data_IF_523991034686
#
_entry.id   IF_523991034686
#
_cell.length_a   1.000
_cell.length_b   1.000
_cell.length_c   1.000
_cell.angle_alpha   90.00
_cell.angle_beta   90.00
_cell.angle_gamma   90.00
#
_symmetry.space_group_name_H-M   'P 1'
#
loop_
_entity.id
_entity.type
_entity.pdbx_description
1 polymer ?
#
# COMPACT_ATOMS: atom_id res chain seq x y z
N UNK A 1 39.12 -46.95 51.28
CA UNK A 1 38.46 -47.24 50.06
C UNK A 1 37.30 -46.00 50.07
N UNK A 2 37.20 -45.21 49.29
CA UNK A 2 37.38 -45.08 47.97
C UNK A 2 37.26 -43.92 47.20
N UNK A 3 37.83 -43.76 46.08
CA UNK A 3 38.70 -42.50 45.74
C UNK A 3 37.07 -41.69 44.41
N UNK A 4 37.34 -40.34 44.51
CA UNK A 4 36.25 -39.19 43.42
C UNK A 4 37.45 -38.09 43.64
N UNK A 5 38.22 -38.60 42.56
CA UNK A 5 38.50 -37.65 40.85
C UNK A 5 38.13 -36.42 40.99
N UNK A 6 39.32 -35.47 41.05
CA UNK A 6 39.45 -34.06 40.23
C UNK A 6 39.04 -34.08 39.09
N UNK A 7 38.25 -32.90 38.98
CA UNK A 7 38.26 -32.31 37.67
C UNK A 7 38.10 -30.98 37.91
N UNK A 8 39.36 -30.69 37.31
CA UNK A 8 40.22 -29.36 36.89
C UNK A 8 38.80 -28.36 35.48
N UNK A 9 38.04 -27.56 36.00
CA UNK A 9 37.43 -26.93 35.17
C UNK A 9 38.75 -26.02 34.44
N UNK A 10 38.88 -25.65 33.70
CA UNK A 10 39.69 -24.83 32.43
C UNK A 10 38.69 -23.91 32.18
N UNK A 11 38.50 -22.94 32.53
CA UNK A 11 37.49 -21.83 32.07
C UNK A 11 38.33 -21.21 30.72
N UNK A 12 38.38 -21.47 29.93
CA UNK A 12 39.11 -20.78 28.80
C UNK A 12 37.51 -19.36 28.53
N UNK A 13 38.64 -18.26 29.11
CA UNK A 13 37.75 -17.16 28.80
C UNK A 13 37.90 -16.85 27.20
N UNK A 14 36.73 -16.74 26.40
CA UNK A 14 37.53 -16.50 24.59
C UNK A 14 36.87 -15.02 25.10
N UNK A 15 37.13 -14.02 24.45
CA UNK A 15 36.73 -13.02 24.53
C UNK A 15 36.25 -12.70 23.20
N UNK A 16 34.91 -12.26 23.52
CA UNK A 16 33.97 -12.16 22.12
C UNK A 16 34.05 -10.07 21.93
N UNK A 17 34.91 -10.41 20.72
CA UNK A 17 35.21 -9.13 20.19
C UNK A 17 33.95 -8.52 19.39
N UNK A 18 32.71 -8.48 19.90
CA UNK A 18 31.56 -7.82 18.84
C UNK A 18 31.98 -6.81 18.37
N UNK A 19 32.81 -6.61 17.48
CA UNK A 19 33.07 -5.17 16.54
C UNK A 19 31.84 -4.81 16.27
N UNK A 20 31.06 -4.04 16.43
CA UNK A 20 29.98 -3.44 15.72
C UNK A 20 30.04 -2.63 14.87
N UNK A 21 30.64 -3.10 13.57
CA UNK A 21 30.56 -2.17 12.79
C UNK A 21 29.44 -1.65 12.44
N UNK A 22 29.24 -0.57 13.26
CA UNK A 22 27.93 0.79 12.76
C UNK A 22 28.13 1.10 10.57
N UNK A 23 27.12 0.50 9.97
CA UNK A 23 27.58 1.01 8.62
C UNK A 23 27.20 2.46 8.55
N UNK A 24 28.51 3.40 8.28
CA UNK A 24 28.06 4.83 8.02
C UNK A 24 26.68 5.07 7.40
N UNK A 25 26.09 6.06 8.17
CA UNK A 25 24.60 6.24 7.12
C UNK A 25 24.55 7.38 6.75
N UNK A 26 25.54 6.69 4.87
CA UNK A 26 24.92 7.18 3.97
C UNK A 26 23.28 7.93 3.75
N UNK A 27 23.77 9.29 4.10
CA UNK A 27 22.56 9.85 3.68
C UNK A 27 22.17 9.90 2.44
N UNK A 28 21.53 8.83 2.15
CA UNK A 28 20.56 8.99 0.79
C UNK A 28 19.71 10.04 0.72
N UNK A 29 20.00 10.62 0.23
CA UNK A 29 19.26 11.84 -0.29
C UNK A 29 17.85 11.64 -0.96
N UNK A 30 16.74 12.10 -0.08
CA UNK A 30 15.28 11.08 -0.23
C UNK A 30 15.39 11.26 -2.18
N UNK A 31 15.23 10.66 -2.90
CA UNK A 31 14.78 10.83 -4.53
C UNK A 31 13.42 11.92 -4.34
N UNK A 32 13.81 12.74 -5.08
CA UNK A 32 12.93 14.17 -5.04
C UNK A 32 11.35 13.59 -5.77
N UNK A 33 10.41 13.53 -5.12
CA UNK A 33 9.36 12.77 -5.25
C UNK A 33 8.54 14.14 -6.61
N UNK A 34 7.49 13.00 -7.20
CA UNK A 34 6.85 13.76 -8.11
C UNK A 34 6.04 15.26 -7.53
N UNK A 35 6.05 16.18 -7.53
CA UNK A 35 5.15 17.23 -6.92
C UNK A 35 3.99 17.25 -7.11
N UNK A 36 3.92 17.01 -8.56
CA UNK A 36 2.51 17.23 -9.10
C UNK A 36 1.47 16.24 -8.93
N UNK A 37 1.98 14.89 -8.48
CA UNK A 37 1.76 13.47 -8.70
C UNK A 37 1.17 13.57 -6.85
N UNK A 38 1.97 14.31 -6.12
CA UNK A 38 2.13 14.18 -4.73
C UNK A 38 0.47 15.11 -4.16
N UNK A 39 0.58 16.13 -4.75
CA UNK A 39 -0.72 16.99 -4.99
C UNK A 39 -1.86 16.26 -5.01
N UNK A 40 -1.73 15.70 -6.11
CA UNK A 40 -2.83 15.00 -6.88
C UNK A 40 -3.29 14.15 -5.76
N UNK A 41 -3.01 13.31 -5.25
CA UNK A 41 -2.98 12.47 -4.47
C UNK A 41 -3.31 12.39 -3.17
N UNK A 42 -2.77 13.65 -2.89
CA UNK A 42 -3.57 14.78 -1.13
C UNK A 42 -4.70 15.12 -1.72
N UNK A 43 -5.35 15.75 -2.70
CA UNK A 43 -6.42 16.32 -3.42
C UNK A 43 -7.30 15.23 -3.91
N UNK A 44 -7.25 13.92 -3.85
CA UNK A 44 -7.93 13.24 -4.38
C UNK A 44 -8.65 12.46 -3.38
N UNK A 45 -7.34 11.96 -1.80
CA UNK A 45 -8.09 11.49 -1.09
C UNK A 45 -8.78 12.61 0.46
N UNK A 46 -8.63 13.88 0.22
CA UNK A 46 -9.39 15.20 1.13
C UNK A 46 -11.11 15.07 0.37
N UNK A 47 -11.61 14.57 1.49
CA UNK A 47 -12.56 14.66 0.87
C UNK A 47 -13.52 16.11 1.37
N UNK A 48 -12.65 17.09 1.89
CA UNK A 48 -13.10 18.49 1.43
C UNK A 48 -12.79 19.01 0.13
N UNK A 49 -11.80 18.55 -0.79
CA UNK A 49 -11.80 19.07 -2.32
C UNK A 49 -12.89 19.27 -2.76
N UNK A 50 -13.19 19.90 -3.20
CA UNK A 50 -14.61 19.85 -4.60
C UNK A 50 -13.57 18.78 -5.59
N UNK A 51 -14.89 17.97 -6.23
CA UNK A 51 -14.28 16.61 -7.04
C UNK A 51 -13.49 17.91 -8.30
N UNK A 52 -14.15 18.72 -8.36
CA UNK A 52 -14.10 19.74 -9.82
C UNK A 52 -11.73 19.66 -9.99
N UNK A 53 -11.99 20.21 -8.45
CA UNK A 53 -10.49 20.79 -8.35
C UNK A 53 -9.76 19.48 -8.01
N UNK A 54 -10.28 18.15 -7.31
CA UNK A 54 -9.44 17.04 -7.47
C UNK A 54 -9.43 16.38 -9.18
N UNK A 55 -9.92 16.62 -9.79
CA UNK A 55 -9.87 16.26 -11.36
C UNK A 55 -9.19 17.55 -11.88
N UNK A 56 -8.78 18.53 -11.57
CA UNK A 56 -7.71 19.82 -12.26
C UNK A 56 -6.30 19.63 -11.43
N UNK A 57 -6.45 18.76 -9.93
CA UNK A 57 -4.88 18.53 -9.66
C UNK A 57 -4.15 17.19 -10.62
N UNK A 58 -5.11 16.51 -11.43
CA UNK A 58 -3.98 15.52 -11.97
C UNK A 58 -3.15 16.10 -13.08
N UNK A 59 -2.02 15.77 -12.73
CA UNK A 59 -0.87 16.12 -13.64
C UNK A 59 -0.92 16.08 -14.94
N UNK A 60 -0.73 16.59 -15.85
CA UNK A 60 -1.01 17.29 -17.16
C UNK A 60 -0.09 16.36 -17.71
N UNK A 61 -0.40 15.38 -19.06
CA UNK A 61 0.24 14.29 -19.50
C UNK A 61 -0.12 13.18 -18.73
N UNK A 62 -0.96 12.97 -18.23
CA UNK A 62 -1.76 11.71 -17.34
C UNK A 62 -2.57 10.80 -18.63
N UNK A 63 -2.57 9.81 -18.27
CA UNK A 63 -2.94 8.72 -19.45
C UNK A 63 -3.99 9.29 -19.97
N UNK A 64 -4.89 9.35 -19.02
CA UNK A 64 -6.80 9.78 -19.43
C UNK A 64 -7.14 11.03 -18.73
N UNK A 65 -8.50 11.70 -18.88
CA UNK A 65 -8.92 12.57 -18.32
C UNK A 65 -9.46 11.89 -17.10
N UNK A 66 -9.18 12.05 -15.84
CA UNK A 66 -10.38 11.70 -14.38
C UNK A 66 -11.53 12.05 -14.61
N UNK A 67 -12.57 11.26 -14.61
CA UNK A 67 -14.16 11.80 -14.27
C UNK A 67 -14.50 12.35 -12.54
N UNK A 68 -15.77 12.77 -12.89
CA UNK A 68 -16.57 13.18 -11.86
C UNK A 68 -17.56 11.65 -10.99
N UNK A 69 -16.71 11.31 -10.18
CA UNK A 69 -17.78 10.24 -9.42
C UNK A 69 -18.57 11.01 -8.28
N UNK A 70 -19.71 10.19 -7.55
CA UNK A 70 -20.31 10.46 -6.48
C UNK A 70 -19.10 11.23 -5.29
N UNK A 71 -18.53 12.42 -5.05
CA UNK A 71 -17.88 13.05 -4.33
C UNK A 71 -16.44 13.22 -4.60
N UNK A 72 -15.99 12.19 -5.24
CA UNK A 72 -14.41 12.04 -5.52
C UNK A 72 -14.11 11.81 -7.39
N UNK A 73 -13.03 12.54 -7.91
CA UNK A 73 -12.72 11.72 -8.80
C UNK A 73 -12.22 10.33 -9.00
N UNK A 74 -12.54 9.94 -10.45
CA UNK A 74 -12.00 8.80 -10.19
C UNK A 74 -11.88 8.13 -12.00
N UNK A 75 -11.20 6.83 -12.08
CA UNK A 75 -10.53 6.32 -13.13
C UNK A 75 -11.72 6.12 -14.11
N UNK A 76 -12.27 6.82 -15.21
CA UNK A 76 -13.45 6.25 -15.85
C UNK A 76 -13.35 5.04 -16.76
N UNK A 77 -12.67 4.29 -16.30
CA UNK A 77 -12.08 2.99 -16.91
C UNK A 77 -11.85 2.06 -16.03
N UNK A 78 -11.19 2.29 -14.44
CA UNK A 78 -11.40 1.27 -13.24
C UNK A 78 -12.07 0.39 -13.15
N UNK A 79 -11.70 -0.65 -12.57
CA UNK A 79 -12.45 -1.75 -12.14
C UNK A 79 -12.42 -2.00 -10.45
N UNK A 80 -13.51 -2.95 -9.80
CA UNK A 80 -12.92 -3.57 -8.68
C UNK A 80 -11.96 -5.16 -9.22
N UNK A 81 -10.93 -4.97 -9.58
CA UNK A 81 -9.94 -5.88 -9.56
C UNK A 81 -10.13 -6.93 -8.18
N UNK A 82 -11.05 -7.92 -8.44
CA UNK A 82 -11.29 -8.93 -7.36
C UNK A 82 -11.18 -10.00 -8.00
N UNK A 83 -10.81 -11.10 -7.34
CA UNK A 83 -10.99 -12.47 -7.34
C UNK A 83 -12.39 -13.28 -7.01
N UNK A 84 -12.62 -12.64 -6.31
CA UNK A 84 -14.56 -12.78 -5.81
C UNK A 84 -15.44 -11.56 -6.11
N UNK A 85 -16.68 -11.89 -6.69
CA UNK A 85 -17.77 -10.56 -6.93
C UNK A 85 -17.83 -9.77 -5.78
N UNK A 86 -17.53 -8.14 -6.06
CA UNK A 86 -17.65 -7.63 -5.05
C UNK A 86 -19.13 -6.76 -4.94
N UNK A 87 -19.45 -6.47 -4.22
CA UNK A 87 -20.94 -5.67 -4.20
C UNK A 87 -21.24 -4.58 -5.04
N UNK A 88 -21.67 -4.15 -6.21
CA UNK A 88 -21.79 -3.44 -7.13
C UNK A 88 -21.25 -1.93 -6.53
N UNK A 89 -21.88 -1.45 -5.42
CA UNK A 89 -21.70 0.25 -4.67
C UNK A 89 -20.15 0.16 -4.35
N UNK A 90 -19.51 -0.74 -4.75
CA UNK A 90 -17.85 -0.60 -4.59
C UNK A 90 -17.27 -0.73 -5.97
N UNK A 91 -18.10 -0.38 -6.77
CA UNK A 91 -17.37 0.33 -8.24
C UNK A 91 -16.89 1.56 -8.59
N UNK A 92 -17.86 2.73 -7.61
CA UNK A 92 -17.03 3.93 -7.54
C UNK A 92 -15.67 4.39 -6.53
N UNK A 93 -15.29 3.61 -5.91
CA UNK A 93 -14.79 3.44 -4.83
C UNK A 93 -12.89 2.99 -5.61
N UNK A 94 -14.01 1.64 -5.75
CA UNK A 94 -12.60 0.72 -6.69
C UNK A 94 -12.11 1.78 -7.78
N UNK A 95 -12.48 2.04 -8.47
CA UNK A 95 -12.25 3.24 -9.82
C UNK A 95 -11.38 4.33 -9.27
N UNK A 96 -11.60 5.01 -7.70
CA UNK A 96 -11.31 6.09 -7.54
C UNK A 96 -9.81 5.51 -6.72
N UNK A 97 -9.97 4.39 -6.17
CA UNK A 97 -8.55 3.72 -5.63
C UNK A 97 -7.78 3.44 -7.09
N UNK A 98 -8.13 2.94 -8.50
CA UNK A 98 -6.92 3.16 -9.49
C UNK A 98 -6.49 4.42 -9.65
N UNK A 99 -7.59 5.15 -9.54
CA UNK A 99 -7.03 6.88 -10.13
C UNK A 99 -5.98 6.73 -9.30
N UNK A 100 -5.89 6.76 -7.66
CA UNK A 100 -4.60 6.66 -7.21
C UNK A 100 -3.98 5.96 -7.19
N UNK A 101 -3.62 4.94 -7.90
CA UNK A 101 -2.71 3.57 -7.95
C UNK A 101 -1.97 3.95 -9.36
N UNK A 102 -2.77 4.56 -10.51
CA UNK A 102 -2.44 5.39 -11.51
C UNK A 102 -1.27 6.67 -11.28
N UNK A 103 -1.71 7.31 -10.08
CA UNK A 103 -0.64 8.02 -9.71
C UNK A 103 0.63 8.06 -9.39
N UNK A 104 0.71 6.60 -8.59
CA UNK A 104 2.20 6.17 -8.39
C UNK A 104 2.42 5.83 -8.98
N UNK A 105 1.54 4.93 -10.52
CA UNK A 105 2.75 4.58 -11.42
C UNK A 105 3.17 5.76 -12.26
N UNK A 106 2.36 6.74 -12.43
CA UNK A 106 2.90 8.24 -13.55
C UNK A 106 3.89 8.72 -12.88
N UNK A 107 4.22 9.15 -11.37
CA UNK A 107 4.94 9.15 -10.79
C UNK A 107 6.58 8.42 -10.55
N UNK A 108 6.22 6.96 -11.26
CA UNK A 108 7.47 6.12 -10.84
C UNK A 108 7.96 6.19 -12.26
N UNK A 109 7.49 6.31 -13.57
CA UNK A 109 7.58 6.28 -15.16
C UNK A 109 8.07 7.53 -15.13
N UNK A 110 7.87 8.61 -14.00
CA UNK A 110 8.69 9.85 -14.27
C UNK A 110 10.18 9.88 -13.77
N UNK A 111 10.56 8.73 -13.14
CA UNK A 111 11.70 8.36 -12.30
C UNK A 111 11.61 9.38 -11.02
N UNK A 112 10.59 9.88 -10.48
CA UNK A 112 10.58 10.15 -9.43
C UNK A 112 9.13 9.66 -8.57
N UNK A 113 9.53 8.17 -7.90
CA UNK A 113 8.22 8.10 -7.30
C UNK A 113 8.12 8.65 -5.94
N UNK A 114 7.10 8.42 -5.61
CA UNK A 114 6.19 8.98 -4.31
C UNK A 114 6.56 8.04 -3.20
N UNK A 115 7.07 8.36 -1.98
CA UNK A 115 7.16 7.27 -0.96
C UNK A 115 5.91 6.45 -0.34
N UNK A 116 6.16 5.86 0.54
CA UNK A 116 5.04 4.76 0.67
C UNK A 116 4.09 5.59 1.49
N UNK A 117 4.16 6.72 2.20
CA UNK A 117 3.08 7.30 2.54
C UNK A 117 1.99 7.79 1.63
N UNK A 118 1.74 7.63 0.47
CA UNK A 118 0.94 7.84 -0.85
C UNK A 118 0.41 6.97 -1.05
N UNK A 119 1.04 5.31 -0.83
CA UNK A 119 0.12 4.40 -0.99
C UNK A 119 -0.35 3.92 0.03
N UNK A 120 -0.67 4.24 1.29
CA UNK A 120 -0.94 4.46 2.51
C UNK A 120 -1.69 4.80 2.48
N UNK A 121 -1.88 6.39 1.98
CA UNK A 121 -3.27 7.14 2.05
C UNK A 121 -4.38 6.59 0.78
N UNK A 122 -3.85 6.14 0.04
CA UNK A 122 -4.58 5.82 -0.67
C UNK A 122 -5.68 4.28 -0.54
N UNK A 123 -4.72 3.23 0.26
CA UNK A 123 -5.49 2.04 0.56
C UNK A 123 -6.14 2.72 1.67
N UNK A 124 -5.79 3.77 2.50
CA UNK A 124 -6.70 4.05 3.67
C UNK A 124 -7.99 4.68 3.55
N UNK A 125 -8.10 5.67 1.98
CA UNK A 125 -8.87 6.55 1.76
C UNK A 125 -9.93 5.44 0.70
N UNK A 126 -9.27 4.37 0.34
CA UNK A 126 -10.28 3.16 0.03
C UNK A 126 -11.35 2.40 1.05
N UNK A 127 -10.26 2.29 2.48
CA UNK A 127 -11.18 1.41 3.29
C UNK A 127 -12.53 2.76 3.93
N UNK A 128 -11.75 3.73 4.02
CA UNK A 128 -13.01 4.94 4.44
C UNK A 128 -14.41 5.03 3.51
N UNK A 129 -14.30 4.78 2.13
CA UNK A 129 -14.95 4.77 0.89
C UNK A 129 -16.41 3.84 0.88
N UNK A 130 -15.07 2.33 1.02
CA UNK A 130 -16.20 1.14 1.20
C UNK A 130 -16.93 1.13 2.52
N UNK A 131 -16.34 1.67 3.91
CA UNK A 131 -16.93 1.98 5.13
C UNK A 131 -18.60 2.74 4.82
N UNK A 132 -18.04 4.00 4.16
CA UNK A 132 -18.99 5.03 3.91
C UNK A 132 -20.30 4.02 3.06
N UNK A 133 -19.58 3.50 1.89
CA UNK A 133 -20.88 2.70 1.02
C UNK A 133 -21.78 1.76 1.66
N UNK A 134 -20.72 1.13 2.82
CA UNK A 134 -21.98 0.40 3.99
C UNK A 134 -22.60 0.70 4.67
N UNK A 135 -21.83 2.54 5.28
CA UNK A 135 -22.87 2.71 5.73
C UNK A 135 -24.56 3.12 5.07
N UNK A 136 -24.46 3.53 4.09
CA UNK A 136 -25.35 3.75 3.02
C UNK A 136 -26.72 2.66 3.38
N UNK A 137 -26.16 1.63 3.69
CA UNK A 137 -27.21 0.47 3.14
C UNK A 137 -28.44 0.47 4.11
N UNK A 138 -29.25 -0.45 3.81
CA UNK A 138 -30.32 -0.72 5.55
C UNK A 138 -29.60 -0.93 6.16
N UNK A 139 -30.06 -1.36 7.55
CA UNK A 139 -29.41 -1.58 8.69
C UNK A 139 -29.41 -3.23 8.75
N UNK A 140 -29.81 -4.13 8.52
CA UNK A 140 -29.42 -5.35 8.36
C UNK A 140 -28.52 -5.90 6.92
N UNK A 141 -28.14 -4.87 6.34
CA UNK A 141 -27.22 -5.65 5.21
C UNK A 141 -26.44 -4.91 5.52
N UNK A 142 -25.53 -4.00 6.24
CA UNK A 142 -24.46 -3.16 6.76
C UNK A 142 -23.76 -4.21 6.98
N UNK A 143 -23.64 -5.08 8.28
CA UNK A 143 -23.04 -5.72 8.85
C UNK A 143 -21.64 -6.98 7.37
N UNK A 144 -23.27 -7.80 6.87
CA UNK A 144 -22.41 -8.23 5.81
C UNK A 144 -21.71 -7.47 4.73
N UNK A 145 -22.04 -6.19 4.27
CA UNK A 145 -21.19 -5.14 3.46
C UNK A 145 -19.93 -4.91 4.37
N UNK A 146 -19.82 -4.65 5.66
CA UNK A 146 -18.61 -4.31 6.29
C UNK A 146 -17.42 -5.46 6.00
N UNK A 147 -17.93 -7.21 6.18
CA UNK A 147 -17.30 -7.79 6.35
C UNK A 147 -16.81 -8.44 5.03
N UNK A 148 -17.14 -8.23 3.93
CA UNK A 148 -16.72 -8.08 2.43
C UNK A 148 -15.41 -6.90 2.32
N UNK A 149 -16.37 -5.39 3.20
CA UNK A 149 -15.44 -4.61 2.77
C UNK A 149 -13.81 -4.38 3.53
N UNK A 150 -14.00 -5.37 4.34
CA UNK A 150 -12.72 -5.79 4.97
C UNK A 150 -11.88 -6.82 4.75
N UNK A 151 -12.34 -7.87 4.09
CA UNK A 151 -11.56 -8.52 3.26
C UNK A 151 -10.75 -8.14 1.93
N UNK A 152 -11.94 -7.06 1.30
CA UNK A 152 -11.08 -6.35 -0.15
C UNK A 152 -10.27 -5.52 0.51
N UNK A 153 -10.10 -4.91 1.82
CA UNK A 153 -9.10 -4.00 2.34
C UNK A 153 -7.87 -4.53 2.81
N UNK A 154 -8.39 -5.71 3.46
CA UNK A 154 -7.08 -6.95 3.99
C UNK A 154 -6.13 -7.00 2.70
N UNK A 155 -6.79 -7.43 1.92
CA UNK A 155 -6.09 -7.91 0.71
C UNK A 155 -5.48 -7.35 -0.03
N UNK A 156 -5.42 -5.76 -0.27
CA UNK A 156 -5.09 -4.38 -0.86
C UNK A 156 -3.90 -4.10 0.30
N UNK A 157 -4.10 -4.21 1.53
CA UNK A 157 -2.85 -3.90 2.40
C UNK A 157 -1.88 -4.88 2.93
N UNK A 158 -2.58 -6.64 2.40
CA UNK A 158 -0.98 -7.64 1.98
C UNK A 158 -0.76 -7.16 1.02
N UNK A 159 -1.26 -6.86 -0.10
CA UNK A 159 -0.46 -6.48 -1.46
C UNK A 159 0.56 -5.60 -1.05
N UNK A 160 0.22 -4.37 -0.14
CA UNK A 160 0.50 -3.34 -0.11
C UNK A 160 2.40 -3.84 0.40
N UNK A 161 2.21 -4.49 1.56
CA UNK A 161 3.11 -4.65 2.00
C UNK A 161 4.24 -5.93 1.39
N UNK A 162 3.42 -6.62 0.36
CA UNK A 162 4.31 -7.80 -0.48
C UNK A 162 5.09 -7.08 -1.21
N UNK A 163 4.37 -5.84 -1.63
CA UNK A 163 4.95 -4.81 -2.99
C UNK A 163 5.62 -3.92 -2.02
N UNK A 164 6.08 -3.95 -0.63
CA UNK A 164 7.04 -3.20 -0.61
C UNK A 164 6.67 -1.42 -0.24
N UNK A 165 5.23 -1.11 -0.31
CA UNK A 165 5.04 -0.29 -0.39
C UNK A 165 4.71 0.92 -1.28
N UNK A 166 5.50 0.32 -2.64
CA UNK A 166 6.03 0.97 -3.83
C UNK A 166 4.19 1.19 -4.80
N UNK A 167 5.06 1.49 -6.17
CA UNK A 167 3.32 1.30 -6.73
C UNK A 167 3.51 0.26 -7.39
N UNK A 168 1.89 -0.02 -7.61
CA UNK A 168 1.64 -1.12 -7.81
C UNK A 168 1.62 -1.57 -9.44
N UNK A 169 2.59 -3.13 -9.50
CA UNK A 169 3.14 -3.98 -10.48
C UNK A 169 1.87 -4.77 -11.27
N UNK A 170 1.88 -5.22 -12.39
CA UNK A 170 1.41 -5.82 -13.08
C UNK A 170 2.68 -7.22 -12.71
N UNK A 171 1.76 -8.08 -12.31
CA UNK A 171 2.44 -9.44 -12.06
C UNK A 171 2.57 -11.24 -12.42
N UNK A 172 3.34 -11.54 -12.77
CA UNK A 172 3.03 -12.77 -13.59
C UNK A 172 2.74 -14.08 -12.35
N UNK A 173 1.94 -15.33 -12.31
CA UNK A 173 1.49 -15.79 -11.60
C UNK A 173 2.93 -16.33 -10.84
N UNK A 174 4.07 -16.54 -11.91
CA UNK A 174 5.23 -17.01 -11.30
C UNK A 174 5.85 -15.40 -10.01
N UNK A 175 6.09 -14.42 -10.13
CA UNK A 175 6.22 -13.67 -10.04
C UNK A 175 5.24 -13.75 -8.46
N UNK A 176 4.53 -13.80 -8.57
CA UNK A 176 3.35 -13.68 -7.38
C UNK A 176 3.81 -14.79 -5.99
N UNK A 177 4.04 -16.13 -7.03
CA UNK A 177 4.42 -16.94 -5.82
C UNK A 177 5.37 -16.67 -5.45
N UNK A 178 7.00 -16.55 -6.13
CA UNK A 178 7.81 -15.87 -6.01
C UNK A 178 7.99 -14.72 -4.61
N UNK A 179 7.16 -13.61 -4.78
CA UNK A 179 7.20 -12.55 -3.52
C UNK A 179 6.69 -13.44 -2.55
N UNK A 180 5.49 -13.96 -3.08
CA UNK A 180 5.02 -14.58 -1.31
C UNK A 180 6.05 -15.47 -0.45
N UNK A 181 6.50 -16.31 -1.13
CA UNK A 181 7.88 -16.87 -0.55
C UNK A 181 8.79 -15.97 -0.25
N UNK A 182 9.28 -15.22 -0.68
CA UNK A 182 10.27 -13.95 -0.03
C UNK A 182 9.74 -12.69 0.94
N UNK A 183 8.81 -12.45 0.71
CA UNK A 183 8.13 -11.39 1.56
C UNK A 183 7.87 -12.45 3.08
N UNK A 184 7.87 -13.41 2.96
CA UNK A 184 7.86 -14.30 3.88
C UNK A 184 9.38 -14.30 4.65
N UNK A 185 10.32 -13.68 4.34
CA UNK A 185 11.46 -14.02 4.62
C UNK A 185 12.11 -12.67 5.63
N UNK A 186 11.26 -11.79 6.17
CA UNK A 186 11.28 -10.61 6.67
C UNK A 186 10.42 -10.52 7.86
N UNK A 187 9.82 -12.15 8.55
CA UNK A 187 9.49 -11.68 9.83
C UNK A 187 10.25 -12.58 10.84
#
# INVERSE_FOLDING_TARGET
MTRRMLAAAAVLAVPLSFGISLPAAAQKVAPTEDAASAAAVRAIADPTVAVADQIRSIPAGFAYTAVAGPGYAINPHGDCSSVVPLPADFDVPCKAHDLGYDLLRHADATGRPLGAWARRLIDDTLAERLSAACGARPVQQRRQCADVAGIAVLAVRANTWRQHDGPPRAESVSELATSWLTAGGRL
#
